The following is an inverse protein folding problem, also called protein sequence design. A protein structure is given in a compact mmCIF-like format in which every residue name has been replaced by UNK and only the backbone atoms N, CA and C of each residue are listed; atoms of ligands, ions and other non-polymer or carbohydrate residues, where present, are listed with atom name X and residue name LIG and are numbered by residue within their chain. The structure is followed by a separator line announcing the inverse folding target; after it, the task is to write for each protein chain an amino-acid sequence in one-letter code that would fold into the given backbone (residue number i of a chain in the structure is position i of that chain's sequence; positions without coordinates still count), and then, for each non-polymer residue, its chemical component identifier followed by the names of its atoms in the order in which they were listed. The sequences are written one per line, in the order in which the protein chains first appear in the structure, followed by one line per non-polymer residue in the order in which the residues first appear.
data_IF_998244913522
#
_entry.id   IF_998244913522
#
_cell.length_a   1.000
_cell.length_b   1.000
_cell.length_c   1.000
_cell.angle_alpha   90.00
_cell.angle_beta   90.00
_cell.angle_gamma   90.00
#
_symmetry.space_group_name_H-M   'P 1'
#
loop_
_entity.id
_entity.type
_entity.pdbx_description
1 polymer ?
#
# COMPACT_ATOMS: atom_id res chain seq x y z
N UNK A 1 10.97 24.06 -8.89
CA UNK A 1 9.55 23.46 -7.97
C UNK A 1 10.15 22.23 -7.31
N UNK A 2 10.41 21.83 -6.15
CA UNK A 2 10.99 20.53 -5.65
C UNK A 2 9.25 19.77 -5.67
N UNK A 3 9.28 18.74 -6.67
CA UNK A 3 7.94 18.04 -6.55
C UNK A 3 7.72 17.08 -5.33
N UNK A 4 5.97 16.60 -5.22
CA UNK A 4 6.02 16.04 -4.03
C UNK A 4 6.99 14.38 -4.46
N UNK A 5 8.21 14.23 -3.55
CA UNK A 5 8.53 12.53 -3.80
C UNK A 5 7.96 11.76 -2.85
N UNK A 6 6.36 10.85 -2.92
CA UNK A 6 6.08 10.08 -1.90
C UNK A 6 7.39 9.10 -1.81
N UNK A 7 7.98 8.46 -0.89
CA UNK A 7 8.79 7.21 -0.57
C UNK A 7 8.23 6.36 0.09
N UNK A 8 7.09 6.01 0.95
CA UNK A 8 6.81 5.59 1.62
C UNK A 8 4.87 6.14 1.28
N UNK A 9 4.05 4.65 1.03
CA UNK A 9 3.03 4.83 1.29
C UNK A 9 2.55 3.80 2.41
N UNK A 10 1.29 3.24 3.60
CA UNK A 10 0.78 2.16 4.46
C UNK A 10 -0.39 2.72 4.02
N UNK A 11 -1.34 1.27 3.75
CA UNK A 11 -2.58 0.71 3.15
C UNK A 11 -2.86 0.03 4.15
N UNK A 12 -4.07 0.49 4.79
CA UNK A 12 -5.30 -0.65 5.20
C UNK A 12 -6.09 -0.84 3.75
N UNK A 13 -6.39 -2.49 3.76
CA UNK A 13 -6.59 -2.94 1.83
C UNK A 13 -7.39 -4.19 2.41
N UNK A 14 -8.53 -4.10 2.25
CA UNK A 14 -9.66 -5.37 2.63
C UNK A 14 -9.72 -5.92 1.03
N UNK A 15 -9.87 -7.34 0.93
CA UNK A 15 -10.32 -8.28 -0.56
C UNK A 15 -10.88 -9.90 0.28
N UNK A 16 -11.29 -10.42 -0.48
CA UNK A 16 -12.33 -11.50 -0.46
C UNK A 16 -11.01 -12.66 0.20
N UNK A 17 -11.19 -13.47 0.39
CA UNK A 17 -10.13 -14.84 0.61
C UNK A 17 -9.87 -15.72 -0.30
N UNK A 18 -11.03 -15.46 -1.15
CA UNK A 18 -10.51 -16.19 -2.87
C UNK A 18 -9.25 -15.63 -3.74
N UNK A 19 -10.06 -13.99 -4.38
CA UNK A 19 -8.79 -13.39 -5.45
C UNK A 19 -9.35 -12.06 -4.73
N UNK A 20 -8.56 -11.18 -5.27
CA UNK A 20 -6.68 -11.51 -5.12
C UNK A 20 -6.16 -12.26 -4.21
N UNK A 21 -5.03 -12.94 -4.67
CA UNK A 21 -4.10 -13.76 -3.44
C UNK A 21 -2.86 -12.77 -3.87
N UNK A 22 -2.06 -12.47 -1.88
CA UNK A 22 -1.62 -11.75 -1.96
C UNK A 22 -0.23 -11.72 -3.06
N UNK A 23 -0.22 -12.39 -3.94
CA UNK A 23 1.03 -12.69 -4.96
C UNK A 23 0.65 -12.02 -5.81
N UNK A 24 -0.90 -11.60 -6.38
CA UNK A 24 -1.80 -11.05 -7.18
C UNK A 24 -1.67 -9.48 -7.23
N UNK A 25 -1.67 -9.16 -5.45
CA UNK A 25 -1.95 -7.76 -5.27
C UNK A 25 -0.64 -7.60 -5.35
N UNK A 26 0.54 -8.28 -4.97
CA UNK A 26 2.32 -7.98 -5.54
C UNK A 26 2.78 -7.11 -6.11
N UNK A 27 2.71 -7.95 -7.39
CA UNK A 27 2.90 -8.27 -8.80
C UNK A 27 1.91 -6.43 -9.77
N UNK A 28 0.91 -6.78 -9.01
CA UNK A 28 -0.11 -5.21 -9.73
C UNK A 28 1.06 -4.17 -8.85
N UNK A 29 0.81 -4.17 -7.75
CA UNK A 29 1.61 -2.89 -7.00
C UNK A 29 3.01 -2.22 -7.86
N UNK A 30 4.21 -3.96 -7.61
CA UNK A 30 5.19 -3.30 -8.49
C UNK A 30 5.12 -3.08 -9.67
N UNK A 31 4.45 -3.48 -10.78
CA UNK A 31 4.08 -2.42 -12.01
C UNK A 31 3.81 -1.04 -11.88
N UNK A 32 3.80 -0.49 -10.81
CA UNK A 32 3.27 1.11 -10.31
C UNK A 32 4.52 1.61 -10.59
N UNK A 33 4.33 2.93 -11.36
CA UNK A 33 5.75 3.79 -11.69
C UNK A 33 5.63 4.53 -10.06
N UNK A 34 7.15 4.03 -9.89
CA UNK A 34 8.00 4.58 -8.63
C UNK A 34 8.12 3.62 -7.63
N UNK A 35 7.50 2.53 -7.79
CA UNK A 35 7.12 1.62 -6.48
C UNK A 35 8.67 0.42 -6.94
N UNK A 36 9.49 0.56 -5.95
CA UNK A 36 10.65 -0.04 -5.78
C UNK A 36 10.52 -1.72 -4.81
N UNK A 37 9.50 -1.80 -3.95
CA UNK A 37 9.34 -2.69 -3.20
C UNK A 37 7.82 -2.45 -2.47
N UNK A 38 7.18 -3.96 -2.40
CA UNK A 38 6.16 -4.16 -1.99
C UNK A 38 6.00 -4.82 -0.28
N UNK A 39 5.68 -4.78 0.67
CA UNK A 39 5.33 -5.76 1.70
C UNK A 39 3.59 -6.16 1.95
N UNK A 40 3.25 -6.96 2.17
CA UNK A 40 2.02 -7.20 2.52
C UNK A 40 1.82 -8.46 3.48
N UNK A 41 1.60 -7.50 5.44
CA UNK A 41 0.69 -8.67 5.75
C UNK A 41 -0.34 -8.77 6.42
N UNK A 42 -1.17 -9.76 6.60
CA UNK A 42 -2.20 -10.27 6.81
C UNK A 42 -2.86 -9.63 8.12
N UNK A 43 -3.94 -8.92 8.43
CA UNK A 43 -4.15 -8.20 9.61
C UNK A 43 -5.10 -8.62 10.19
N UNK A 44 -6.24 -9.57 9.52
CA UNK A 44 -7.36 -9.72 10.24
C UNK A 44 -7.55 -10.98 8.58
N UNK A 45 -8.71 -11.89 9.51
CA UNK A 45 -9.57 -12.69 8.91
C UNK A 45 -11.08 -13.20 9.18
N UNK A 46 -11.95 -12.83 8.43
CA UNK A 46 -13.05 -12.77 9.04
C UNK A 46 -14.01 -14.02 7.63
N UNK A 47 -15.26 -13.89 7.87
CA UNK A 47 -15.93 -15.30 7.25
C UNK A 47 -15.55 -15.30 5.56
N UNK A 48 -16.43 -13.89 4.99
CA UNK A 48 -15.66 -13.43 3.40
C UNK A 48 -14.84 -12.71 3.11
N UNK A 49 -13.68 -12.22 4.18
CA UNK A 49 -13.17 -11.03 4.03
C UNK A 49 -11.69 -11.38 4.75
N UNK A 50 -10.36 -10.93 4.06
CA UNK A 50 -9.25 -10.90 4.56
C UNK A 50 -8.52 -9.12 5.17
N UNK A 51 -8.47 -8.95 5.95
CA UNK A 51 -7.86 -7.25 6.03
C UNK A 51 -6.69 -7.47 6.20
N UNK A 52 -5.47 -6.66 5.13
CA UNK A 52 -4.19 -6.35 4.99
C UNK A 52 -3.73 -5.21 5.24
N UNK A 53 -2.49 -5.19 6.07
CA UNK A 53 -1.75 -3.87 5.68
C UNK A 53 -0.45 -3.80 4.85
N UNK A 54 -0.62 -3.18 3.43
CA UNK A 54 0.15 -3.32 2.82
C UNK A 54 1.05 -2.25 2.95
N UNK A 55 2.60 -2.24 2.90
CA UNK A 55 3.41 -1.15 2.88
C UNK A 55 4.19 -0.90 1.69
N UNK A 56 4.28 0.32 0.99
CA UNK A 56 4.67 0.37 -0.55
C UNK A 56 6.03 1.22 -0.10
N UNK A 57 7.15 0.82 -0.56
CA UNK A 57 8.06 2.06 -0.85
C UNK A 57 8.84 2.08 -2.44
N UNK A 58 9.23 3.44 -2.56
CA UNK A 58 9.70 3.72 -3.96
C UNK A 58 10.35 4.91 -3.74
N UNK A 59 10.57 5.69 -4.98
CA UNK A 59 11.19 7.00 -5.72
C UNK A 59 10.08 7.29 -6.01
N UNK A 60 8.96 8.83 -5.93
CA UNK A 60 7.62 9.24 -6.98
C UNK A 60 6.71 8.30 -6.91
N UNK A 61 6.44 7.46 -6.13
CA UNK A 61 5.24 6.33 -6.09
C UNK A 61 4.10 7.53 -6.81
N UNK A 62 3.51 7.25 -7.82
CA UNK A 62 2.21 7.61 -8.42
C UNK A 62 1.41 7.06 -7.52
N UNK A 63 0.62 8.10 -6.34
CA UNK A 63 -0.47 7.17 -5.37
C UNK A 63 -1.14 7.08 -6.35
N UNK A 64 -2.05 8.28 -7.55
CA UNK A 64 -3.15 7.82 -7.54
C UNK A 64 -3.40 6.60 -8.42
N UNK A 65 -2.37 5.84 -8.95
CA UNK A 65 -1.89 4.80 -9.66
C UNK A 65 -1.69 3.81 -9.11
N UNK A 66 -1.44 3.78 -8.16
CA UNK A 66 -0.92 2.79 -7.02
C UNK A 66 -2.42 2.51 -6.37
N UNK A 67 -3.50 2.84 -5.98
CA UNK A 67 -4.93 2.91 -4.92
C UNK A 67 -5.36 2.23 -6.32
N UNK A 68 -5.54 2.68 -7.83
CA UNK A 68 -6.61 2.65 -8.74
C UNK A 68 -6.00 0.97 -9.29
N UNK A 69 -4.48 0.69 -9.01
CA UNK A 69 -4.00 -0.50 -9.11
C UNK A 69 -4.36 -1.66 -8.48
N UNK A 70 -4.65 -1.80 -7.12
CA UNK A 70 -4.90 -2.58 -5.98
C UNK A 70 -6.48 -2.75 -6.54
N UNK A 71 -7.23 -1.42 -6.52
CA UNK A 71 -8.73 -1.59 -6.94
C UNK A 71 -9.14 -2.55 -7.61
N UNK A 72 -8.35 -2.33 -8.90
CA UNK A 72 -8.63 -2.96 -10.47
C UNK A 72 -8.37 -4.38 -10.16
N UNK A 73 -7.48 -5.04 -8.98
CA UNK A 73 -7.70 -6.37 -9.01
C UNK A 73 -8.79 -6.83 -7.77
N UNK A 74 -10.05 -6.08 -7.78
CA UNK A 74 -11.21 -6.50 -7.01
C UNK A 74 -10.47 -6.33 -5.14
N UNK A 75 -9.49 -5.65 -4.66
CA UNK A 75 -9.35 -5.05 -3.20
C UNK A 75 -10.28 -4.02 -3.25
N UNK A 76 -10.20 -3.23 -2.01
CA UNK A 76 -10.95 -2.67 -1.69
C UNK A 76 -9.79 -1.40 -0.91
N UNK A 77 -9.30 -0.37 -0.39
CA UNK A 77 -8.48 0.40 -0.30
C UNK A 77 -9.27 1.33 1.08
N UNK A 78 -8.85 0.43 2.21
CA UNK A 78 -10.21 1.23 3.73
C UNK A 78 -9.74 2.60 3.88
N UNK A 79 -8.33 3.11 4.14
CA UNK A 79 -7.66 3.90 4.77
C UNK A 79 -6.19 4.39 4.39
N UNK A 80 -5.55 5.32 4.15
CA UNK A 80 -4.37 5.63 4.30
C UNK A 80 -3.60 5.74 5.28
N UNK A 81 -2.86 4.61 5.90
CA UNK A 81 -2.67 4.77 7.33
C UNK A 81 -1.30 5.37 7.49
N UNK A 82 -0.27 5.47 6.57
CA UNK A 82 0.91 6.61 6.44
C UNK A 82 1.48 7.00 5.03
N UNK A 83 2.10 8.22 4.88
CA UNK A 83 2.44 8.65 4.00
C UNK A 83 3.73 9.13 4.52
N UNK A 84 5.22 8.85 4.19
CA UNK A 84 6.71 9.37 4.02
C UNK A 84 6.80 9.87 2.42
N UNK A 85 7.36 11.44 2.84
CA UNK A 85 7.66 11.84 1.34
C UNK A 85 8.65 12.87 1.61
N UNK A 86 9.83 13.00 0.60
CA UNK A 86 10.56 14.40 1.18
C UNK A 86 12.29 13.40 0.16
N UNK A 87 13.05 14.28 0.71
CA UNK A 87 14.52 13.64 0.74
C UNK A 87 15.12 12.42 0.88
N UNK A 88 14.40 11.67 1.93
CA UNK A 88 14.71 10.38 3.06
C UNK A 88 13.36 10.59 3.59
N UNK A 89 13.18 8.89 4.00
CA UNK A 89 12.20 8.41 4.94
C UNK A 89 12.59 8.97 6.47
N UNK A 90 10.88 9.36 7.06
CA UNK A 90 11.11 9.91 8.23
C UNK A 90 9.79 9.12 8.68
N UNK A 91 10.89 8.05 9.65
CA UNK A 91 9.85 7.07 10.60
C UNK A 91 9.15 7.75 11.37
N UNK A 92 7.94 7.13 11.44
CA UNK A 92 6.57 7.42 12.21
C UNK A 92 6.80 7.21 13.73
N UNK A 93 7.14 8.33 15.06
CA UNK A 93 7.56 7.94 16.35
C UNK A 93 6.58 7.95 16.73
N UNK A 94 5.43 6.41 16.81
CA UNK A 94 4.50 6.23 17.66
C UNK A 94 4.64 6.81 18.78
N UNK A 95 3.44 7.42 19.12
CA UNK A 95 3.44 8.20 20.95
C UNK A 95 2.93 6.78 21.58
N UNK A 96 2.81 5.96 22.21
CA UNK A 96 2.43 5.31 23.32
C UNK A 96 1.46 6.22 24.27
N UNK A 97 -0.23 6.66 23.65
CA UNK A 97 -0.81 7.01 24.87
C UNK A 97 -1.50 6.15 25.36
#
# INVERSE_FOLDING_TARGET
MIGLNIRRVILDVGKGLGRPSLVDLSEAIISVKGVDGVNISVTEIDMETMGTNITVEGTNINFDELVRTIEDTGAVVHSVDEIAAGSRLIENIRRDI
#
